data_IF_948958756026
#
_entry.id   IF_948958756026
#
_cell.length_a   1.000
_cell.length_b   1.000
_cell.length_c   1.000
_cell.angle_alpha   90.00
_cell.angle_beta   90.00
_cell.angle_gamma   90.00
#
_symmetry.space_group_name_H-M   'P 1'
#
loop_
_entity.id
_entity.type
_entity.pdbx_description
1 polymer ?
#
# COMPACT_ATOMS: atom_id res chain seq x y z
N UNK A 1 -7.06 -16.11 27.25
CA UNK A 1 -6.98 -14.65 27.21
C UNK A 1 -8.05 -14.08 26.48
N UNK A 2 -9.15 -13.16 26.93
CA UNK A 2 -9.92 -13.15 25.69
C UNK A 2 -8.66 -12.69 24.11
N UNK A 3 -9.24 -13.13 23.29
CA UNK A 3 -8.51 -12.52 21.88
C UNK A 3 -9.48 -10.89 21.68
N UNK A 4 -8.54 -10.57 21.10
CA UNK A 4 -8.60 -9.00 20.57
C UNK A 4 -9.65 -9.36 18.95
N UNK A 5 -10.68 -8.45 19.31
CA UNK A 5 -11.31 -8.31 18.11
C UNK A 5 -12.01 -6.87 17.51
N UNK A 6 -11.00 -6.87 16.62
CA UNK A 6 -11.46 -5.13 16.28
C UNK A 6 -12.29 -5.42 14.76
N UNK A 7 -13.04 -4.37 14.54
CA UNK A 7 -13.47 -4.18 12.73
C UNK A 7 -13.07 -3.19 12.05
N UNK A 8 -12.55 -3.36 11.02
CA UNK A 8 -12.05 -1.98 9.75
C UNK A 8 -13.09 -2.46 9.20
N UNK A 9 -12.80 -1.01 7.65
CA UNK A 9 -13.52 -1.39 6.49
C UNK A 9 -12.71 -1.92 5.66
N UNK A 10 -11.25 -1.63 6.12
CA UNK A 10 -9.87 -1.88 5.01
C UNK A 10 -8.85 -1.87 5.84
N UNK A 11 -8.18 -3.67 5.53
CA UNK A 11 -6.67 -3.23 6.05
C UNK A 11 -5.37 -3.53 5.08
N UNK A 12 -4.50 -3.02 5.46
CA UNK A 12 -3.01 -3.01 5.01
C UNK A 12 -2.47 -3.58 5.43
N UNK A 13 -1.72 -4.75 4.59
CA UNK A 13 -0.40 -5.01 5.11
C UNK A 13 0.87 -4.51 4.65
N UNK A 14 1.82 -4.02 5.77
CA UNK A 14 3.11 -3.48 5.04
C UNK A 14 3.00 -1.52 5.17
N UNK A 15 4.14 -1.16 5.45
CA UNK A 15 4.12 0.37 5.44
C UNK A 15 5.23 1.09 4.79
N UNK A 16 5.50 0.46 4.09
CA UNK A 16 6.10 1.18 2.63
C UNK A 16 5.33 2.31 2.10
N UNK A 17 5.86 2.60 0.97
CA UNK A 17 5.49 3.64 0.38
C UNK A 17 3.98 3.01 -0.50
N UNK A 18 4.21 2.12 -0.96
CA UNK A 18 2.30 1.57 -1.80
C UNK A 18 1.68 1.36 -0.40
N UNK A 19 1.66 1.13 0.59
CA UNK A 19 0.95 0.71 2.21
C UNK A 19 0.51 2.05 2.14
N UNK A 20 1.45 2.95 2.75
CA UNK A 20 1.14 4.64 3.15
C UNK A 20 0.37 5.07 2.54
N UNK A 21 0.35 4.78 0.44
CA UNK A 21 -0.61 5.23 -0.25
C UNK A 21 -1.51 5.00 -0.41
N UNK A 22 -1.63 3.09 -0.09
CA UNK A 22 -3.33 2.75 -0.38
C UNK A 22 -3.83 2.77 1.23
N UNK A 23 -3.27 3.49 2.36
CA UNK A 23 -3.65 3.05 3.49
C UNK A 23 -4.57 5.16 3.72
N UNK A 24 -3.66 5.83 3.09
CA UNK A 24 -3.90 7.28 2.92
C UNK A 24 -5.47 7.49 1.95
N UNK A 25 -5.17 6.61 0.98
CA UNK A 25 -6.41 6.53 0.00
C UNK A 25 -7.25 6.65 0.72
N UNK A 26 -7.79 5.25 0.86
CA UNK A 26 -8.95 4.27 1.09
C UNK A 26 -9.34 5.25 3.06
N UNK A 27 -8.63 5.68 3.57
CA UNK A 27 -9.14 6.33 4.79
C UNK A 27 -9.60 8.17 4.12
N UNK A 28 -8.88 8.62 3.40
CA UNK A 28 -9.44 10.00 2.73
C UNK A 28 -10.90 9.69 1.97
N UNK A 29 -11.10 8.14 1.49
CA UNK A 29 -12.43 8.24 0.83
C UNK A 29 -13.64 8.02 2.53
N UNK A 30 -12.91 7.98 3.33
CA UNK A 30 -13.88 7.48 4.46
C UNK A 30 -13.90 6.07 5.12
N UNK A 31 -13.27 5.37 4.34
CA UNK A 31 -13.13 3.98 5.32
C UNK A 31 -12.56 3.83 6.40
N UNK A 32 -13.11 3.00 7.35
CA UNK A 32 -12.43 2.94 8.78
C UNK A 32 -11.17 1.86 8.57
N UNK A 33 -10.40 2.41 8.71
CA UNK A 33 -8.80 1.86 7.86
C UNK A 33 -7.57 1.50 8.90
N UNK A 34 -7.23 0.15 9.11
CA UNK A 34 -5.91 -0.25 9.56
C UNK A 34 -4.60 -0.34 8.80
N UNK A 35 -3.67 0.42 8.94
CA UNK A 35 -2.51 -0.20 8.54
C UNK A 35 -1.74 -0.86 9.37
N UNK A 36 -1.12 -2.63 8.66
CA UNK A 36 0.04 -2.84 9.91
C UNK A 36 1.74 -2.84 9.68
N UNK A 37 1.84 -2.47 10.39
CA UNK A 37 3.87 -2.88 9.69
C UNK A 37 4.46 -3.23 11.31
N UNK A 38 5.19 -4.52 10.90
CA UNK A 38 6.62 -4.66 11.27
C UNK A 38 7.18 -3.64 12.84
N UNK A 39 7.62 -2.82 11.92
CA UNK A 39 8.20 -1.34 13.28
C UNK A 39 7.64 0.06 12.24
N UNK A 40 7.29 0.57 13.52
CA UNK A 40 6.67 1.75 13.24
C UNK A 40 7.81 2.61 12.42
N UNK A 41 9.20 2.75 13.37
CA UNK A 41 10.05 3.41 12.85
C UNK A 41 10.41 3.04 11.08
N UNK A 42 10.26 2.04 10.60
CA UNK A 42 10.46 1.93 8.89
C UNK A 42 9.53 2.06 8.03
N UNK A 43 8.36 3.11 8.74
CA UNK A 43 6.79 3.53 7.92
C UNK A 43 8.08 4.34 6.77
N UNK A 44 7.37 4.30 5.45
CA UNK A 44 7.73 5.12 4.48
C UNK A 44 9.53 5.35 4.53
N UNK A 45 10.38 4.10 4.89
CA UNK A 45 11.78 4.28 4.96
C UNK A 45 12.25 3.92 3.33
N UNK A 46 13.08 4.44 3.40
CA UNK A 46 14.46 5.18 2.40
C UNK A 46 15.26 4.02 2.13
N UNK A 47 15.64 2.79 1.68
CA UNK A 47 16.56 2.14 2.53
C UNK A 47 17.91 2.56 1.41
N UNK A 48 17.52 2.42 0.54
CA UNK A 48 18.49 2.88 -0.26
C UNK A 48 19.04 4.57 -0.55
N UNK A 49 19.02 4.89 -1.58
CA UNK A 49 19.49 6.93 -2.33
C UNK A 49 17.94 7.07 -1.88
N UNK A 50 17.65 7.94 -1.22
CA UNK A 50 16.50 8.66 -0.57
C UNK A 50 16.07 9.81 -1.95
N UNK A 51 15.97 9.01 -3.04
CA UNK A 51 15.39 10.32 -4.13
C UNK A 51 13.85 9.27 -4.54
N UNK A 52 13.03 10.90 -4.93
CA UNK A 52 12.01 10.26 -5.45
C UNK A 52 12.12 10.64 -7.36
N UNK A 53 11.34 9.75 -8.03
CA UNK A 53 11.35 10.51 -9.64
C UNK A 53 12.63 9.62 -9.76
N UNK A 54 12.99 10.52 -11.32
CA UNK A 54 14.20 10.17 -12.47
C UNK A 54 13.20 9.14 -13.47
N UNK A 55 13.99 8.99 -13.81
CA UNK A 55 13.80 8.46 -15.56
C UNK A 55 12.91 7.01 -15.96
N UNK A 56 12.42 6.19 -15.05
CA UNK A 56 11.77 5.40 -14.88
C UNK A 56 10.47 5.70 -14.11
N UNK A 57 10.40 6.10 -12.55
CA UNK A 57 9.63 6.61 -11.82
C UNK A 57 8.92 8.11 -11.72
N UNK A 58 9.37 8.69 -12.44
CA UNK A 58 9.27 10.25 -12.25
C UNK A 58 7.73 10.81 -12.70
N UNK A 59 7.36 9.63 -14.03
CA UNK A 59 5.98 10.01 -14.47
C UNK A 59 4.66 9.16 -13.51
N UNK A 60 5.17 8.10 -12.83
CA UNK A 60 4.38 7.51 -11.66
C UNK A 60 4.42 8.00 -10.48
N UNK A 61 5.18 8.95 -9.97
CA UNK A 61 4.99 10.03 -9.26
C UNK A 61 3.95 11.53 -9.41
N UNK A 62 3.94 11.44 -10.61
CA UNK A 62 2.95 13.10 -11.38
C UNK A 62 1.70 11.66 -11.16
N UNK A 63 1.66 10.89 -11.88
CA UNK A 63 0.67 9.96 -11.69
C UNK A 63 -0.32 10.13 -10.59
N UNK A 64 0.44 9.31 -9.32
CA UNK A 64 -0.21 8.98 -7.96
C UNK A 64 -0.50 10.29 -7.71
N UNK A 65 0.45 11.42 -7.75
CA UNK A 65 0.02 12.81 -7.36
C UNK A 65 -1.07 13.54 -8.33
N UNK A 66 -1.61 13.71 -9.38
CA UNK A 66 -2.59 13.78 -9.91
C UNK A 66 -3.87 13.13 -9.22
N UNK A 67 -3.64 11.72 -8.64
CA UNK A 67 -4.64 11.21 -8.13
C UNK A 67 -4.97 11.54 -6.50
N UNK A 68 -4.17 12.54 -6.15
CA UNK A 68 -4.20 13.25 -4.51
C UNK A 68 -3.39 12.55 -3.45
N UNK A 69 -2.39 11.68 -4.16
CA UNK A 69 -1.26 10.65 -3.07
C UNK A 69 -0.18 11.54 -2.49
N UNK A 70 0.47 11.25 -1.74
CA UNK A 70 0.98 12.06 -0.86
C UNK A 70 2.72 12.18 -0.70
N UNK A 71 2.95 10.54 -1.21
CA UNK A 71 4.76 11.05 -2.22
C UNK A 71 5.10 12.38 -2.53
N UNK A 72 4.57 12.75 -3.69
CA UNK A 72 4.93 13.83 -4.33
C UNK A 72 4.58 15.30 -3.46
N UNK A 73 3.67 15.03 -2.38
CA UNK A 73 3.45 16.60 -2.11
C UNK A 73 4.94 16.66 -0.49
N UNK A 74 5.09 15.21 0.32
CA UNK A 74 5.95 15.01 0.71
C UNK A 74 7.20 14.97 0.46
N UNK A 75 7.76 14.31 -0.89
CA UNK A 75 9.07 14.89 -1.34
C UNK A 75 9.32 16.36 -1.41
N UNK A 76 8.14 17.76 -1.93
CA UNK A 76 8.22 18.74 -1.93
C UNK A 76 8.86 19.21 -1.19
N UNK A 77 8.17 19.16 0.54
CA UNK A 77 8.50 19.42 1.55
C UNK A 77 10.36 19.68 1.77
N UNK A 78 10.22 18.16 1.71
CA UNK A 78 11.89 17.57 2.37
C UNK A 78 13.19 17.20 1.41
N UNK A 79 12.83 17.67 0.53
CA UNK A 79 13.99 17.54 -0.79
C UNK A 79 15.28 18.62 -0.49
N UNK A 80 16.44 17.79 -0.15
CA UNK A 80 17.55 18.73 -0.69
C UNK A 80 18.39 19.63 -1.77
N UNK A 81 18.18 18.24 -2.92
CA UNK A 81 18.29 19.07 -4.08
C UNK A 81 17.11 18.18 -5.30
N UNK A 82 16.96 19.14 -5.92
CA UNK A 82 16.00 18.58 -7.50
C UNK A 82 17.18 18.91 -8.46
N UNK A 83 16.52 17.71 -9.31
CA UNK A 83 17.83 18.28 -10.81
C UNK A 83 16.71 17.49 -12.32
N UNK A 84 16.64 18.26 -12.84
CA UNK A 84 16.28 17.19 -14.20
C UNK A 84 17.77 16.64 -14.29
N UNK A 85 16.77 14.93 -14.65
CA UNK A 85 18.16 14.55 -15.88
C UNK A 85 17.63 14.21 -17.13
N UNK A 86 18.83 14.10 -18.01
CA UNK A 86 18.64 13.51 -19.61
C UNK A 86 18.36 14.75 -20.67
N UNK A 87 18.55 16.23 -19.53
CA UNK A 87 18.27 17.48 -20.51
C UNK A 87 19.09 17.12 -22.32
N UNK A 88 20.16 16.48 -21.94
CA UNK A 88 21.23 16.18 -23.86
C UNK A 88 20.13 15.16 -24.41
N UNK A 89 19.10 14.88 -23.57
CA UNK A 89 18.59 13.74 -24.81
C UNK A 89 16.93 13.56 -25.54
N UNK A 90 16.70 15.21 -25.30
CA UNK A 90 15.45 16.20 -25.56
C UNK A 90 14.18 15.73 -24.80
N UNK A 91 13.16 16.43 -24.79
CA UNK A 91 12.18 16.78 -24.12
C UNK A 91 11.55 15.33 -23.60
N UNK A 92 11.03 14.19 -24.22
CA UNK A 92 10.68 12.94 -24.35
C UNK A 92 11.19 12.23 -22.70
N UNK A 93 12.37 12.14 -22.89
CA UNK A 93 13.22 11.53 -21.60
C UNK A 93 13.56 12.37 -20.31
N UNK A 94 13.02 13.87 -20.14
CA UNK A 94 13.95 14.66 -19.21
C UNK A 94 12.34 14.03 -18.28
N UNK A 95 13.39 13.97 -16.72
CA UNK A 95 12.94 13.63 -16.31
C UNK A 95 13.41 14.19 -14.48
N UNK A 96 12.79 14.57 -13.95
CA UNK A 96 12.74 15.08 -12.53
C UNK A 96 13.29 14.13 -11.67
N UNK A 97 14.48 14.44 -10.88
CA UNK A 97 14.73 13.49 -9.29
C UNK A 97 14.97 14.48 -8.61
N UNK A 98 14.38 13.99 -7.20
CA UNK A 98 14.17 14.88 -6.30
C UNK A 98 14.88 14.19 -5.15
N UNK A 99 16.99 14.73 -4.29
CA UNK A 99 16.63 14.04 -3.46
C UNK A 99 15.99 14.32 -1.80
N UNK A 100 15.45 13.55 -1.05
CA UNK A 100 15.02 13.82 0.24
C UNK A 100 16.02 13.89 1.64
N UNK A 101 15.94 14.92 2.14
CA UNK A 101 16.33 14.96 3.45
C UNK A 101 15.43 13.24 4.07
N UNK A 102 16.40 12.46 4.87
CA UNK A 102 15.83 11.00 4.48
C UNK A 102 15.00 10.89 5.79
N UNK A 103 15.67 11.77 6.71
CA UNK A 103 14.66 11.60 8.14
C UNK A 103 13.67 12.52 8.28
N UNK A 104 13.97 13.79 7.84
CA UNK A 104 12.86 14.36 7.78
C UNK A 104 11.75 14.05 6.89
N UNK A 105 12.11 13.25 5.79
CA UNK A 105 10.88 12.45 4.51
C UNK A 105 10.45 11.62 5.53
N UNK A 106 10.51 10.61 6.30
CA UNK A 106 9.85 9.80 7.09
C UNK A 106 9.13 10.52 8.10
N UNK A 107 9.52 11.30 8.53
CA UNK A 107 8.97 11.89 10.59
C UNK A 107 7.45 12.82 9.26
N UNK A 108 7.99 13.46 8.31
CA UNK A 108 6.76 14.06 7.25
C UNK A 108 5.85 13.08 7.15
N UNK A 109 5.82 12.01 6.74
CA UNK A 109 4.90 11.02 6.28
C UNK A 109 4.49 10.29 7.26
N UNK A 110 4.99 10.19 8.66
CA UNK A 110 4.67 9.76 10.13
C UNK A 110 3.70 10.76 10.53
N UNK A 111 4.01 12.68 10.59
CA UNK A 111 2.73 12.98 10.69
C UNK A 111 1.43 13.25 9.93
N UNK A 112 1.39 12.85 8.53
CA UNK A 112 0.18 12.32 7.92
C UNK A 112 -0.28 11.24 8.45
N UNK A 113 -0.06 10.21 8.66
CA UNK A 113 -0.65 8.90 8.63
C UNK A 113 -1.11 9.82 9.80
N UNK A 114 -0.60 9.90 10.86
CA UNK A 114 -1.00 9.99 12.57
C UNK A 114 -2.12 10.63 12.90
N UNK A 115 -1.99 12.10 11.77
CA UNK A 115 -3.59 13.10 11.85
C UNK A 115 -4.32 12.92 10.43
N UNK A 116 -4.23 11.98 9.65
CA UNK A 116 -5.72 11.28 9.03
C UNK A 116 -6.10 10.81 9.66
N UNK A 117 -7.95 11.28 9.23
CA UNK A 117 -9.21 10.65 9.88
C UNK A 117 -8.99 9.15 9.55
N UNK A 118 -10.07 8.18 10.38
CA UNK A 118 -10.23 7.26 9.83
C UNK A 118 -8.93 6.15 9.52
N UNK A 119 -8.14 6.55 10.13
CA UNK A 119 -6.68 5.76 9.88
C UNK A 119 -5.88 5.20 11.63
N UNK A 120 -6.02 4.11 11.41
CA UNK A 120 -5.48 3.69 12.52
C UNK A 120 -4.06 3.01 12.38
N UNK A 121 -2.42 3.30 12.96
CA UNK A 121 -1.57 2.84 12.58
C UNK A 121 -1.38 1.37 13.95
N UNK A 122 -0.74 0.25 13.02
CA UNK A 122 -0.30 -0.64 14.33
C UNK A 122 0.44 -1.72 14.10
N UNK A 123 1.72 -1.81 15.09
CA UNK A 123 2.55 -2.19 14.84
C UNK A 123 2.38 -3.76 15.32
N UNK A 124 2.39 -4.89 14.27
CA UNK A 124 2.00 -5.87 14.34
C UNK A 124 2.59 -6.66 13.38
N UNK A 125 2.62 -8.39 13.22
CA UNK A 125 2.87 -8.63 12.16
C UNK A 125 1.75 -9.48 11.90
N UNK A 126 1.33 -9.34 10.49
CA UNK A 126 -0.20 -10.35 9.80
C UNK A 126 0.78 -11.27 9.37
N UNK A 127 0.26 -12.67 9.94
CA UNK A 127 0.26 -14.53 9.85
C UNK A 127 -0.55 -14.55 9.12
N UNK A 128 -1.85 -14.50 8.82
CA UNK A 128 -3.30 -15.13 7.92
C UNK A 128 -3.73 -14.03 7.96
N UNK A 129 -4.27 -14.27 6.34
CA UNK A 129 -5.69 -13.73 5.83
C UNK A 129 -6.86 -14.70 5.95
N UNK A 130 -7.69 -14.29 6.47
CA UNK A 130 -9.07 -15.06 6.62
C UNK A 130 -10.13 -15.22 5.70
N UNK A 131 -10.62 -15.91 5.19
CA UNK A 131 -11.26 -16.38 4.25
C UNK A 131 -12.27 -17.11 4.37
N UNK A 132 -13.82 -16.46 3.98
CA UNK A 132 -14.90 -17.61 4.11
C UNK A 132 -15.35 -18.13 2.50
N UNK A 133 -15.75 -19.55 2.40
CA UNK A 133 -15.91 -19.72 1.02
C UNK A 133 -17.87 -19.13 0.60
N UNK A 134 -17.63 -18.83 -0.38
CA UNK A 134 -19.37 -17.91 -1.09
C UNK A 134 -20.01 -19.34 -1.43
N UNK A 135 -21.25 -20.00 -0.66
CA UNK A 135 -21.83 -21.15 -1.22
C UNK A 135 -22.48 -20.80 -2.83
N UNK A 136 -22.65 -21.62 -3.56
CA UNK A 136 -22.96 -21.67 -4.53
C UNK A 136 -22.68 -20.81 -5.62
N UNK A 137 -21.88 -20.18 -5.86
CA UNK A 137 -20.54 -19.10 -6.77
C UNK A 137 -19.40 -20.04 -7.11
N UNK A 138 -20.07 -21.04 -8.19
CA UNK A 138 -18.60 -21.36 -8.82
C UNK A 138 -18.46 -20.00 -9.66
N UNK A 139 -17.18 -20.23 -10.06
CA UNK A 139 -16.54 -19.43 -11.14
C UNK A 139 -16.60 -19.75 -12.48
N UNK A 140 -18.11 -19.46 -13.37
CA UNK A 140 -17.67 -20.01 -14.57
C UNK A 140 -17.24 -18.47 -15.47
N UNK A 141 -15.54 -18.48 -15.37
CA UNK A 141 -15.81 -18.09 -16.94
C UNK A 141 -15.80 -19.18 -18.05
N UNK A 142 -16.65 -18.89 -18.63
CA UNK A 142 -16.79 -19.91 -20.08
C UNK A 142 -16.36 -19.21 -20.93
N UNK A 143 -14.71 -19.20 -21.13
CA UNK A 143 -14.44 -18.55 -22.34
C UNK A 143 -14.59 -19.87 -23.20
N UNK A 144 -15.30 -19.96 -24.23
CA UNK A 144 -15.78 -20.74 -25.16
C UNK A 144 -14.58 -20.87 -26.24
N UNK A 145 -13.31 -21.61 -25.85
CA UNK A 145 -12.43 -22.13 -26.72
C UNK A 145 -12.39 -23.59 -26.88
N UNK A 146 -12.58 -24.32 -28.09
CA UNK A 146 -12.49 -25.38 -28.51
C UNK A 146 -11.21 -26.30 -28.12
N UNK A 147 -11.40 -27.24 -27.31
CA UNK A 147 -10.20 -28.05 -27.03
C UNK A 147 -9.48 -28.09 -25.64
N UNK A 148 -10.13 -27.51 -24.15
CA UNK A 148 -9.28 -27.59 -23.04
C UNK A 148 -10.25 -28.73 -22.00
N UNK A 149 -9.98 -29.10 -21.49
CA UNK A 149 -10.61 -30.17 -20.19
C UNK A 149 -10.78 -28.98 -18.87
N UNK A 150 -11.77 -28.98 -18.37
CA UNK A 150 -12.65 -27.93 -17.86
C UNK A 150 -11.94 -27.68 -16.18
N UNK A 151 -10.64 -27.07 -16.22
CA UNK A 151 -10.09 -26.85 -14.64
C UNK A 151 -11.14 -26.11 -14.07
N UNK A 152 -11.69 -26.76 -13.44
CA UNK A 152 -12.47 -26.40 -12.41
C UNK A 152 -12.05 -25.24 -11.69
N UNK A 153 -12.13 -24.10 -11.38
CA UNK A 153 -11.55 -23.24 -10.80
C UNK A 153 -12.06 -23.57 -9.45
N UNK A 154 -11.65 -22.95 -8.63
CA UNK A 154 -11.30 -23.24 -6.67
C UNK A 154 -12.89 -22.59 -6.45
N UNK A 155 -13.52 -22.73 -5.15
CA UNK A 155 -14.42 -22.09 -4.84
C UNK A 155 -14.47 -20.82 -4.35
N UNK A 156 -14.91 -19.94 -4.98
CA UNK A 156 -14.64 -18.42 -4.59
C UNK A 156 -14.77 -18.35 -3.18
N UNK A 157 -13.85 -17.33 -3.15
CA UNK A 157 -13.86 -16.80 -1.05
C UNK A 157 -13.99 -15.36 -0.84
N UNK A 158 -14.38 -15.42 -0.27
CA UNK A 158 -14.47 -13.83 0.41
C UNK A 158 -13.49 -13.67 1.80
N UNK A 159 -12.68 -12.80 1.30
CA UNK A 159 -12.19 -11.84 2.92
C UNK A 159 -12.93 -11.93 4.26
N UNK A 160 -12.73 -12.09 4.64
CA UNK A 160 -13.58 -11.60 6.43
C UNK A 160 -12.62 -11.42 7.63
N UNK A 161 -11.47 -11.17 7.23
CA UNK A 161 -10.34 -10.49 8.24
C UNK A 161 -8.68 -11.12 8.15
N UNK A 162 -8.02 -10.61 9.03
CA UNK A 162 -6.85 -11.06 9.03
C UNK A 162 -6.53 -11.53 10.62
N UNK A 163 -5.21 -12.41 11.12
CA UNK A 163 -5.21 -12.76 11.93
C UNK A 163 -3.61 -11.96 12.05
N UNK A 164 -3.06 -11.39 13.11
CA UNK A 164 -1.57 -10.95 13.42
C UNK A 164 -0.98 -12.22 14.23
N UNK A 165 0.12 -12.55 14.11
CA UNK A 165 0.71 -13.77 14.75
C UNK A 165 0.84 -13.55 16.63
N UNK A 166 0.34 -12.75 17.04
CA UNK A 166 -0.09 -12.88 18.31
C UNK A 166 -1.27 -13.39 18.80
N UNK A 167 -2.26 -13.66 17.39
CA UNK A 167 -3.91 -13.83 17.35
C UNK A 167 -4.59 -13.35 17.55
N UNK A 168 -4.71 -11.88 17.57
CA UNK A 168 -5.55 -10.97 17.65
C UNK A 168 -6.16 -11.05 16.05
N UNK A 169 -7.43 -10.78 15.89
CA UNK A 169 -8.35 -11.27 14.92
C UNK A 169 -8.77 -9.50 14.76
N UNK A 170 -8.45 -9.11 13.68
CA UNK A 170 -9.45 -8.13 12.82
C UNK A 170 -9.97 -8.04 12.16
N UNK A 171 -11.43 -7.86 11.37
CA UNK A 171 -12.43 -7.90 10.64
C UNK A 171 -12.86 -7.22 9.85
N UNK A 172 -12.73 -7.21 8.22
CA UNK A 172 -12.49 -6.24 7.30
C UNK A 172 -13.16 -6.74 6.03
N UNK A 173 -13.75 -6.05 5.42
CA UNK A 173 -13.95 -6.38 3.99
C UNK A 173 -12.93 -6.63 2.82
N UNK A 174 -11.73 -5.91 2.84
CA UNK A 174 -10.94 -5.83 2.04
C UNK A 174 -9.60 -5.74 2.53
N UNK A 175 -8.53 -6.29 1.55
CA UNK A 175 -6.95 -6.10 2.49
C UNK A 175 -6.26 -6.53 0.97
N UNK A 176 -5.66 -4.49 1.82
CA UNK A 176 -4.26 -4.36 0.66
C UNK A 176 -2.84 -5.09 1.23
N UNK A 177 -2.68 -6.12 0.16
CA UNK A 177 -0.81 -6.37 0.55
C UNK A 177 -0.03 -5.77 -0.02
N UNK A 178 0.73 -5.07 1.16
CA UNK A 178 1.53 -4.57 0.22
C UNK A 178 3.34 -4.67 1.03
N UNK A 179 3.65 -5.67 1.24
CA UNK A 179 4.28 -6.24 2.09
C UNK A 179 6.36 -5.95 1.53
N UNK A 180 5.94 -5.44 0.33
CA UNK A 180 7.37 -5.72 0.15
C UNK A 180 7.64 -6.58 -1.32
N UNK A 181 8.75 -6.72 -1.86
CA UNK A 181 9.30 -8.08 -2.41
C UNK A 181 9.54 -9.36 -1.73
N UNK A 182 9.65 -9.69 -0.59
CA UNK A 182 9.65 -10.61 0.56
C UNK A 182 8.26 -10.62 1.27
N UNK A 183 7.73 -11.96 0.82
CA UNK A 183 6.32 -12.47 2.16
C UNK A 183 7.49 -13.18 2.87
#
# INVERSE_FOLDING_TARGET
>A
MPVVEETYDIVVVGAGHAGCEAALAAARLGFETIMFTVSVDSIALMPCNPNVGGSSKGHLVRELDALGGEMGKNIDKTFIQSKMLNESKGPAVHSLRAQADKQEYTRSMHRVLENTDHLTIRQAEVAEILTEEIPGEYGTFQEEHEGHQESGYPVKKRIVGVKTYSGAVYKCRAVVLATGVYL
#
